data_IF_817615219435
#
_entry.id   IF_817615219435
#
_cell.length_a   1.000
_cell.length_b   1.000
_cell.length_c   1.000
_cell.angle_alpha   90.00
_cell.angle_beta   90.00
_cell.angle_gamma   90.00
#
_symmetry.space_group_name_H-M   'P 1'
#
loop_
_entity.id
_entity.type
_entity.pdbx_description
1 polymer ?
#
# COMPACT_ATOMS: atom_id res chain seq x y z
N UNK A 1 -11.49 0.51 -56.88
CA UNK A 1 -12.08 1.16 -55.54
C UNK A 1 -12.98 -0.07 -54.31
N UNK A 2 -12.93 -1.52 -54.76
CA UNK A 2 -13.50 -2.50 -53.77
C UNK A 2 -12.02 -2.86 -52.63
N UNK A 3 -11.04 -2.45 -52.86
CA UNK A 3 -9.99 -3.02 -52.15
C UNK A 3 -9.95 -1.55 -51.07
N UNK A 4 -9.54 -0.90 -51.32
CA UNK A 4 -9.51 -0.02 -50.03
C UNK A 4 -11.03 0.01 -49.02
N UNK A 5 -12.14 -0.59 -49.44
CA UNK A 5 -13.32 -0.81 -48.71
C UNK A 5 -13.17 -2.14 -47.79
N UNK A 6 -12.57 -2.56 -48.35
CA UNK A 6 -12.41 -4.15 -46.92
C UNK A 6 -11.57 -3.94 -46.23
N UNK A 7 -10.30 -3.11 -46.45
CA UNK A 7 -9.37 -2.86 -45.72
C UNK A 7 -9.83 -1.95 -44.93
N UNK A 8 -10.72 -0.75 -44.97
CA UNK A 8 -11.49 -0.08 -43.71
C UNK A 8 -12.39 -0.82 -43.21
N UNK A 9 -13.29 -1.89 -43.22
CA UNK A 9 -13.85 -2.71 -42.28
C UNK A 9 -13.56 -3.89 -41.70
N UNK A 10 -12.14 -4.42 -41.62
CA UNK A 10 -11.24 -4.79 -41.41
C UNK A 10 -10.08 -4.02 -40.24
N UNK A 11 -9.93 -2.48 -40.39
CA UNK A 11 -9.27 -2.00 -39.15
C UNK A 11 -10.67 -0.99 -38.43
N UNK A 12 -11.50 -1.13 -38.55
CA UNK A 12 -12.46 -0.61 -37.35
C UNK A 12 -13.02 -2.17 -36.79
N UNK A 13 -12.92 -3.44 -37.18
CA UNK A 13 -13.79 -4.47 -36.72
C UNK A 13 -11.94 -4.35 -35.46
N UNK A 14 -10.56 -4.57 -35.69
CA UNK A 14 -9.69 -4.50 -35.29
C UNK A 14 -9.64 -3.42 -34.01
N UNK A 15 -9.70 -2.45 -34.36
CA UNK A 15 -9.61 -1.34 -33.55
C UNK A 15 -10.99 -1.34 -32.46
N UNK A 16 -12.69 -2.04 -33.15
CA UNK A 16 -13.56 -2.82 -31.95
C UNK A 16 -12.57 -3.88 -30.72
N UNK A 17 -12.24 -4.66 -31.70
CA UNK A 17 -11.84 -5.57 -30.76
C UNK A 17 -10.63 -5.41 -29.74
N UNK A 18 -9.38 -4.41 -30.18
CA UNK A 18 -8.44 -3.84 -29.43
C UNK A 18 -9.08 -3.51 -28.37
N UNK A 19 -10.24 -2.63 -28.45
CA UNK A 19 -10.76 -1.71 -27.48
C UNK A 19 -11.57 -2.55 -26.23
N UNK A 20 -12.28 -3.45 -26.98
CA UNK A 20 -12.94 -4.88 -26.24
C UNK A 20 -12.10 -5.74 -24.79
N UNK A 21 -10.96 -6.24 -25.42
CA UNK A 21 -9.93 -6.53 -25.27
C UNK A 21 -9.11 -5.80 -24.00
N UNK A 22 -9.10 -4.26 -24.13
CA UNK A 22 -8.53 -3.24 -23.40
C UNK A 22 -9.15 -3.15 -21.79
N UNK A 23 -10.78 -3.33 -22.61
CA UNK A 23 -11.37 -2.95 -21.38
C UNK A 23 -11.58 -4.76 -20.47
N UNK A 24 -11.30 -5.97 -20.76
CA UNK A 24 -11.31 -7.14 -20.08
C UNK A 24 -9.68 -6.73 -19.53
N UNK A 25 -8.46 -6.35 -20.09
CA UNK A 25 -7.55 -6.03 -19.41
C UNK A 25 -7.62 -5.34 -18.03
N UNK A 26 -8.22 -4.04 -17.99
CA UNK A 26 -8.75 -3.27 -17.45
C UNK A 26 -9.13 -3.84 -16.29
N UNK A 27 -10.39 -4.57 -16.39
CA UNK A 27 -11.11 -5.09 -15.41
C UNK A 27 -10.25 -5.97 -14.81
N UNK A 28 -9.64 -6.83 -15.63
CA UNK A 28 -8.23 -8.27 -14.93
C UNK A 28 -7.59 -7.40 -13.68
N UNK A 29 -6.81 -6.24 -14.47
CA UNK A 29 -5.72 -5.38 -13.68
C UNK A 29 -6.68 -4.91 -12.16
N UNK A 30 -7.86 -4.46 -12.34
CA UNK A 30 -8.52 -3.39 -11.43
C UNK A 30 -8.63 -4.96 -10.41
N UNK A 31 -9.26 -6.36 -10.70
CA UNK A 31 -9.04 -6.82 -9.73
C UNK A 31 -8.04 -7.35 -8.97
N UNK A 32 -6.70 -7.68 -9.69
CA UNK A 32 -5.50 -8.19 -9.25
C UNK A 32 -5.50 -6.72 -8.09
N UNK A 33 -5.01 -5.47 -8.22
CA UNK A 33 -4.82 -4.49 -7.61
C UNK A 33 -5.54 -4.65 -5.98
N UNK A 34 -6.94 -5.40 -6.37
CA UNK A 34 -7.53 -5.32 -5.17
C UNK A 34 -7.08 -6.39 -4.03
N UNK A 35 -6.51 -7.40 -4.51
CA UNK A 35 -5.85 -8.62 -4.07
C UNK A 35 -4.92 -8.00 -3.11
N UNK A 36 -4.62 -8.80 -1.90
CA UNK A 36 -3.44 -8.81 -0.89
C UNK A 36 -1.80 -8.99 -1.68
N UNK A 37 -1.96 -10.15 -2.58
CA UNK A 37 -0.83 -10.66 -3.36
C UNK A 37 0.16 -10.02 -3.76
N UNK A 38 1.54 -9.89 -3.71
CA UNK A 38 2.38 -8.74 -4.81
C UNK A 38 3.36 -9.94 -5.11
N UNK A 39 3.70 -9.73 -6.44
CA UNK A 39 4.79 -10.34 -7.32
C UNK A 39 6.17 -10.08 -6.83
N UNK A 40 6.94 -11.01 -6.66
CA UNK A 40 8.00 -10.58 -6.71
C UNK A 40 9.20 -9.57 -7.19
N UNK A 41 9.21 -9.36 -8.45
CA UNK A 41 9.02 -8.96 -9.89
C UNK A 41 8.51 -7.16 -8.99
N UNK A 42 7.46 -7.33 -9.01
CA UNK A 42 6.93 -5.90 -8.80
C UNK A 42 7.84 -5.20 -7.26
N UNK A 43 7.81 -5.76 -6.30
CA UNK A 43 8.86 -5.70 -4.99
C UNK A 43 10.06 -4.80 -5.69
N UNK A 44 10.79 -5.35 -7.14
CA UNK A 44 12.47 -4.99 -7.31
C UNK A 44 11.37 -3.57 -8.47
N UNK A 45 10.78 -3.34 -8.50
CA UNK A 45 10.48 -2.03 -9.34
C UNK A 45 9.93 -1.04 -8.84
N UNK A 46 8.99 -1.71 -7.55
CA UNK A 46 8.76 -0.66 -6.67
C UNK A 46 9.30 0.31 -5.80
N UNK A 47 10.81 -1.14 -5.37
CA UNK A 47 12.13 -0.25 -4.75
C UNK A 47 12.89 0.21 -5.46
N UNK A 48 13.36 -0.07 -7.02
CA UNK A 48 14.02 0.98 -8.02
C UNK A 48 13.41 2.00 -7.98
N UNK A 49 12.12 2.16 -8.38
CA UNK A 49 11.61 3.22 -8.94
C UNK A 49 10.75 4.44 -7.33
N UNK A 50 11.00 3.79 -6.41
CA UNK A 50 10.67 4.70 -5.01
C UNK A 50 11.84 5.51 -4.58
N UNK A 51 13.05 4.66 -4.85
CA UNK A 51 14.43 5.05 -5.10
C UNK A 51 15.06 6.15 -5.68
N UNK A 52 14.76 6.27 -6.70
CA UNK A 52 14.68 7.22 -8.43
C UNK A 52 13.88 8.36 -7.66
N UNK A 53 12.47 8.01 -7.46
CA UNK A 53 12.01 8.81 -6.92
C UNK A 53 12.52 9.95 -5.85
N UNK A 54 12.87 9.69 -4.84
CA UNK A 54 13.39 9.75 -3.52
C UNK A 54 14.54 10.34 -3.78
N UNK A 55 15.76 10.12 -4.68
CA UNK A 55 17.32 10.15 -4.95
C UNK A 55 17.03 11.51 -6.57
N UNK A 56 16.59 11.45 -6.80
CA UNK A 56 16.49 12.09 -8.12
C UNK A 56 15.54 14.40 -7.75
N UNK A 57 14.88 13.64 -7.45
CA UNK A 57 13.74 14.84 -7.11
C UNK A 57 13.21 15.41 -5.49
N UNK A 58 14.20 14.53 -4.64
CA UNK A 58 13.64 14.93 -2.90
C UNK A 58 12.24 15.90 -3.02
N UNK A 59 11.52 15.30 -2.91
CA UNK A 59 10.21 15.44 -3.66
C UNK A 59 9.11 14.65 -2.85
N UNK A 60 9.82 14.09 -1.29
CA UNK A 60 8.77 13.66 -0.27
C UNK A 60 7.62 14.80 -0.49
N UNK A 61 6.48 14.23 0.00
CA UNK A 61 5.61 15.45 0.18
C UNK A 61 5.51 15.23 1.38
N UNK A 62 6.18 15.92 2.17
CA UNK A 62 6.33 15.69 3.85
C UNK A 62 5.22 16.48 4.32
N UNK A 63 4.44 15.90 5.26
CA UNK A 63 3.00 16.55 5.94
C UNK A 63 3.73 17.74 6.85
N UNK A 64 3.05 18.56 7.27
CA UNK A 64 3.20 19.91 8.24
C UNK A 64 3.91 19.34 9.54
N UNK A 65 5.27 19.73 9.48
CA UNK A 65 6.20 19.43 10.74
C UNK A 65 5.72 19.67 12.06
N UNK A 66 4.62 20.73 12.06
CA UNK A 66 4.21 21.15 13.36
C UNK A 66 2.90 20.32 13.64
N UNK A 67 2.14 19.33 12.78
CA UNK A 67 1.27 18.88 13.45
C UNK A 67 1.12 17.55 14.29
N UNK A 68 2.62 17.23 14.37
CA UNK A 68 2.75 15.97 15.27
C UNK A 68 3.93 16.00 16.17
N UNK A 69 2.94 15.73 17.27
CA UNK A 69 3.88 15.47 18.51
C UNK A 69 4.71 13.76 18.71
N UNK A 70 5.62 13.19 18.46
CA UNK A 70 6.17 11.97 18.35
C UNK A 70 6.68 11.85 19.82
N UNK A 71 5.89 10.78 20.76
CA UNK A 71 6.36 10.21 22.10
C UNK A 71 6.58 8.95 22.25
N UNK A 72 8.35 9.06 22.40
CA UNK A 72 8.71 7.69 22.69
C UNK A 72 8.61 7.37 23.74
N UNK A 73 8.48 5.75 23.86
CA UNK A 73 8.29 5.03 25.26
C UNK A 73 8.76 4.25 25.17
N UNK A 74 10.08 3.91 24.30
CA UNK A 74 11.19 2.65 24.52
C UNK A 74 11.84 2.76 25.58
N UNK A 75 12.09 3.36 26.03
CA UNK A 75 12.39 3.21 27.32
C UNK A 75 12.07 3.25 28.80
N UNK A 76 10.88 3.89 28.91
CA UNK A 76 10.34 4.10 30.01
C UNK A 76 9.05 2.92 30.54
N UNK A 77 9.93 2.29 31.02
CA UNK A 77 9.48 0.14 31.48
C UNK A 77 9.64 0.21 32.78
N UNK A 78 8.16 -0.51 33.29
CA UNK A 78 7.88 -1.25 34.35
C UNK A 78 8.52 -2.44 34.60
N UNK A 79 8.69 -2.65 35.88
CA UNK A 79 9.16 -4.20 35.93
C UNK A 79 7.61 -4.91 36.19
N UNK A 80 6.79 -5.60 35.90
CA UNK A 80 6.05 -6.75 36.83
C UNK A 80 6.49 -8.18 36.72
N UNK A 81 5.58 -8.45 38.01
CA UNK A 81 5.81 -9.99 37.87
C UNK A 81 5.84 -10.71 36.68
N UNK A 82 6.17 -11.45 36.38
CA UNK A 82 5.93 -12.80 35.68
C UNK A 82 5.57 -14.01 35.93
N UNK A 83 4.58 -14.66 35.53
CA UNK A 83 3.55 -15.56 36.40
C UNK A 83 4.06 -17.08 35.01
N UNK A 84 4.12 -17.94 35.71
CA UNK A 84 4.18 -19.54 35.02
C UNK A 84 2.63 -19.87 34.63
N UNK A 85 2.42 -20.62 33.24
CA UNK A 85 0.76 -21.42 33.43
C UNK A 85 0.02 -21.63 34.82
N UNK A 86 0.89 -22.07 35.99
CA UNK A 86 -0.44 -22.19 37.21
C UNK A 86 -0.07 -20.67 37.80
N UNK A 87 0.62 -19.65 37.28
CA UNK A 87 0.22 -18.50 38.17
C UNK A 87 1.20 -18.25 39.09
N UNK A 88 2.34 -19.07 39.26
CA UNK A 88 3.36 -18.86 40.07
C UNK A 88 4.37 -17.89 39.53
N UNK A 89 4.92 -16.87 40.62
CA UNK A 89 5.92 -15.68 39.81
C UNK A 89 7.18 -16.36 39.22
N UNK A 90 7.89 -16.19 38.37
CA UNK A 90 8.85 -16.88 37.98
C UNK A 90 10.20 -16.02 37.45
N UNK A 91 9.87 -15.06 37.68
CA UNK A 91 10.56 -13.45 37.37
C UNK A 91 9.87 -11.95 37.62
N UNK A 92 10.67 -11.09 36.48
CA UNK A 92 9.93 -10.11 36.11
C UNK A 92 9.98 -9.91 34.70
N UNK A 93 9.25 -9.20 34.17
CA UNK A 93 9.26 -8.77 32.95
C UNK A 93 9.05 -7.48 32.50
N UNK A 94 9.15 -6.54 31.72
CA UNK A 94 9.59 -5.08 31.10
C UNK A 94 8.46 -5.23 30.77
N UNK A 95 7.33 -3.71 31.09
CA UNK A 95 6.36 -3.82 30.15
C UNK A 95 6.33 -1.94 30.07
N UNK A 96 5.77 -1.23 29.18
CA UNK A 96 5.83 -0.01 29.01
C UNK A 96 5.03 0.71 30.52
N UNK A 97 5.29 1.80 30.83
CA UNK A 97 5.01 2.77 32.16
C UNK A 97 3.75 2.85 32.08
N UNK A 98 2.64 2.54 32.50
CA UNK A 98 1.43 2.75 32.67
C UNK A 98 1.23 3.95 33.60
N UNK A 99 1.89 3.86 34.84
CA UNK A 99 1.96 4.95 35.66
C UNK A 99 2.01 6.36 34.68
N UNK A 100 2.88 6.28 34.17
CA UNK A 100 3.43 7.82 32.81
C UNK A 100 2.56 8.02 32.38
N UNK A 101 2.63 6.90 31.85
CA UNK A 101 0.81 7.14 30.53
C UNK A 101 0.32 7.94 31.08
N UNK A 102 -0.59 7.44 32.49
CA UNK A 102 -1.82 7.75 32.92
C UNK A 102 -1.81 9.68 33.41
N UNK A 103 -0.61 9.43 34.22
CA UNK A 103 -0.01 10.65 34.45
C UNK A 103 -0.05 11.88 33.47
N UNK A 104 0.45 11.54 32.13
CA UNK A 104 0.71 12.09 30.88
C UNK A 104 -0.59 12.55 30.64
N UNK A 105 -1.88 11.52 29.98
CA UNK A 105 -3.16 11.82 29.68
C UNK A 105 -3.65 12.48 31.07
N UNK A 106 -3.77 12.32 31.82
CA UNK A 106 -4.07 12.91 33.37
C UNK A 106 -4.18 14.65 32.71
N UNK A 107 -3.07 15.20 32.42
CA UNK A 107 -2.71 16.26 32.34
C UNK A 107 -2.92 16.72 31.03
N UNK A 108 -3.49 15.94 29.89
CA UNK A 108 -3.85 16.71 28.69
C UNK A 108 -5.40 16.29 28.89
N UNK A 109 -6.22 15.34 29.73
CA UNK A 109 -7.10 15.11 29.59
C UNK A 109 -7.81 16.94 30.86
N UNK A 110 -7.06 17.81 31.37
CA UNK A 110 -7.52 19.07 31.80
C UNK A 110 -7.52 20.01 30.99
N UNK A 111 -7.29 19.79 29.75
CA UNK A 111 -7.72 20.31 28.46
C UNK A 111 -8.04 19.68 27.25
N UNK A 112 -9.36 18.95 27.31
CA UNK A 112 -9.92 17.86 26.85
C UNK A 112 -9.91 17.93 25.06
N UNK A 113 -10.29 19.00 24.85
CA UNK A 113 -10.33 19.47 22.89
C UNK A 113 -9.19 19.76 22.91
N UNK A 114 -8.16 20.31 23.51
CA UNK A 114 -6.60 20.77 22.57
C UNK A 114 -5.85 19.70 21.71
N UNK A 115 -6.00 18.67 21.62
CA UNK A 115 -5.68 17.72 20.46
C UNK A 115 -6.25 17.40 18.95
N UNK A 116 -5.87 16.98 18.31
CA UNK A 116 -6.45 16.79 16.68
C UNK A 116 -6.57 15.57 17.51
N UNK A 117 -5.80 14.59 17.31
CA UNK A 117 -6.05 12.96 17.75
C UNK A 117 -4.55 12.50 18.78
N UNK A 118 -5.05 11.36 19.10
CA UNK A 118 -4.17 10.66 20.06
C UNK A 118 -4.26 9.09 20.02
N UNK A 119 -2.60 8.56 19.22
CA UNK A 119 -2.17 7.69 18.87
C UNK A 119 -1.66 6.82 19.89
N UNK A 120 -2.29 5.60 20.52
CA UNK A 120 -1.11 4.92 21.71
C UNK A 120 -1.02 3.73 20.98
N UNK A 121 0.54 2.98 21.04
CA UNK A 121 0.67 2.83 20.18
C UNK A 121 1.61 1.35 20.66
N UNK A 122 1.02 0.78 22.21
CA UNK A 122 1.56 0.30 22.91
C UNK A 122 0.25 -1.23 23.31
N UNK A 123 1.34 -2.26 23.03
CA UNK A 123 0.83 -3.57 23.48
C UNK A 123 0.33 -3.83 25.78
N UNK A 124 -1.02 -3.64 25.36
CA UNK A 124 -1.41 -3.75 26.51
C UNK A 124 -2.04 -5.43 27.25
N UNK A 125 -0.86 -6.41 26.50
CA UNK A 125 -1.70 -7.87 27.07
C UNK A 125 -1.76 -8.26 28.56
N UNK A 126 -0.58 -7.91 29.31
CA UNK A 126 -0.32 -8.15 30.56
C UNK A 126 -1.17 -7.16 31.91
N UNK A 127 -1.65 -8.01 32.68
CA UNK A 127 -2.00 -6.68 33.85
C UNK A 127 -1.01 -6.20 34.71
N UNK A 128 -1.24 -4.76 35.04
CA UNK A 128 -0.52 -3.75 35.70
C UNK A 128 -0.88 -3.56 37.00
N UNK A 129 -0.53 -2.76 38.57
CA UNK A 129 -1.12 -2.19 39.19
C UNK A 129 -1.64 -1.13 38.69
N UNK A 130 -1.38 -0.62 37.59
CA UNK A 130 -1.77 0.81 37.30
C UNK A 130 -2.61 0.94 36.60
N UNK A 131 -3.54 -0.37 36.16
CA UNK A 131 -4.37 -0.49 34.76
C UNK A 131 -5.94 0.41 35.26
N UNK A 132 -6.00 0.96 36.82
CA UNK A 132 -6.84 1.19 36.50
C UNK A 132 -7.04 2.46 36.57
N UNK A 133 -5.55 2.77 36.87
CA UNK A 133 -5.34 4.89 36.48
C UNK A 133 -5.58 5.01 35.30
N UNK A 134 -4.53 3.74 34.29
CA UNK A 134 -5.26 4.49 33.03
C UNK A 134 -6.17 4.19 32.35
N UNK A 135 -7.21 3.37 32.83
CA UNK A 135 -8.84 3.38 32.05
C UNK A 135 -9.50 4.44 32.96
N UNK A 136 -8.94 4.92 33.87
CA UNK A 136 -9.97 5.93 34.04
C UNK A 136 -9.85 7.03 33.25
N UNK A 137 -8.31 7.57 32.73
CA UNK A 137 -8.30 8.62 31.76
C UNK A 137 -7.74 8.40 29.73
N UNK A 138 -8.02 6.89 29.86
CA UNK A 138 -8.71 6.36 28.49
C UNK A 138 -10.40 7.18 28.61
N UNK A 139 -11.10 6.71 29.93
CA UNK A 139 -12.35 6.92 29.75
C UNK A 139 -13.05 7.82 29.68
N UNK A 140 -12.22 9.12 29.87
CA UNK A 140 -12.60 11.29 29.69
C UNK A 140 -11.65 11.05 28.10
N UNK A 141 -10.92 10.71 27.57
CA UNK A 141 -10.27 11.15 26.15
C UNK A 141 -10.60 11.12 25.21
N UNK A 142 -11.41 12.44 24.16
CA UNK A 142 -11.76 11.96 23.16
C UNK A 142 -10.79 11.86 22.32
N UNK A 143 -11.22 11.27 20.88
CA UNK A 143 -10.46 11.14 19.48
C UNK A 143 -8.88 10.76 20.25
N UNK A 144 -9.21 9.41 20.55
CA UNK A 144 -8.25 8.53 21.22
C UNK A 144 -8.43 6.70 20.68
N UNK A 145 -7.02 6.34 19.85
CA UNK A 145 -6.92 5.26 19.71
C UNK A 145 -6.02 4.38 20.65
N UNK A 146 -6.55 3.03 20.65
CA UNK A 146 -5.55 2.57 21.35
C UNK A 146 -4.85 0.77 20.56
N UNK A 147 -3.69 0.69 20.25
CA UNK A 147 -3.47 -0.68 19.46
C UNK A 147 -3.65 -1.96 20.14
N UNK A 148 -3.96 -2.63 19.23
CA UNK A 148 -4.34 -3.90 19.70
C UNK A 148 -4.05 -4.76 18.34
N UNK A 149 -3.62 -6.45 18.41
CA UNK A 149 -2.95 -6.84 18.01
C UNK A 149 -3.93 -8.50 17.60
N UNK A 150 -3.43 -8.85 16.28
CA UNK A 150 -3.30 -10.34 16.08
C UNK A 150 -2.78 -11.46 16.73
N UNK A 151 -3.40 -12.86 17.04
CA UNK A 151 -2.50 -13.94 17.41
C UNK A 151 -2.30 -14.43 16.07
N UNK A 152 -1.15 -16.06 16.16
CA UNK A 152 -0.67 -16.40 15.33
C UNK A 152 -2.01 -16.99 14.44
N UNK A 153 -3.20 -17.21 14.92
CA UNK A 153 -4.25 -17.43 14.45
C UNK A 153 -5.45 -16.41 13.53
N UNK A 154 -4.86 -15.37 13.54
CA UNK A 154 -5.28 -14.27 13.09
C UNK A 154 -6.63 -13.61 13.57
N UNK A 155 -6.45 -13.93 15.30
CA UNK A 155 -7.67 -13.72 15.95
C UNK A 155 -7.12 -12.23 16.95
N UNK A 156 -7.91 -11.39 16.94
CA UNK A 156 -8.00 -10.44 17.85
C UNK A 156 -7.51 -10.50 18.87
N UNK A 157 -6.35 -10.44 19.67
CA UNK A 157 -5.76 -10.07 21.14
C UNK A 157 -6.23 -8.95 21.68
N UNK A 158 -7.36 -9.11 22.62
CA UNK A 158 -7.83 -7.78 23.25
C UNK A 158 -6.65 -6.60 24.55
N UNK A 159 -6.69 -6.08 24.44
CA UNK A 159 -5.59 -5.24 25.96
C UNK A 159 -6.70 -5.96 27.16
N UNK A 160 -6.06 -5.79 28.36
CA UNK A 160 -6.39 -6.13 29.31
C UNK A 160 -7.10 -4.64 29.77
N UNK A 161 -6.73 -3.52 29.70
CA UNK A 161 -7.32 -2.34 29.94
C UNK A 161 -8.06 -1.60 28.82
N UNK A 162 -9.26 -1.33 29.04
CA UNK A 162 -10.81 -0.79 28.78
C UNK A 162 -10.34 0.56 27.50
N UNK A 163 -10.18 0.78 26.49
CA UNK A 163 -9.73 1.62 26.10
C UNK A 163 -10.87 1.76 24.41
N UNK A 164 -10.75 2.96 23.93
CA UNK A 164 -11.13 2.84 22.79
C UNK A 164 -9.75 2.11 21.43
N UNK A 165 -10.45 1.08 21.10
CA UNK A 165 -8.90 0.30 20.42
C UNK A 165 -9.22 0.25 18.92
N UNK A 166 -8.03 -0.07 18.06
CA UNK A 166 -8.02 -0.49 16.72
C UNK A 166 -6.88 -1.08 16.04
N UNK A 167 -7.01 -1.99 15.33
CA UNK A 167 -5.94 -2.56 14.82
C UNK A 167 -4.79 -2.23 14.49
N UNK A 168 -3.63 -2.82 14.88
CA UNK A 168 -2.24 -2.00 14.59
C UNK A 168 -1.32 -2.83 14.19
N UNK A 169 -1.81 -4.05 13.70
CA UNK A 169 -0.92 -4.68 12.48
C UNK A 169 -1.12 -4.68 11.12
N UNK A 170 0.30 -5.40 10.76
CA UNK A 170 0.62 -4.83 9.61
C UNK A 170 0.38 -6.31 9.01
N UNK A 171 0.33 -6.12 7.81
CA UNK A 171 0.28 -7.76 6.62
C UNK A 171 1.75 -7.40 6.15
N UNK A 172 2.22 -8.82 6.37
CA UNK A 172 4.10 -9.13 5.82
C UNK A 172 3.98 -9.31 4.73
N UNK A 173 3.95 -8.93 3.40
CA UNK A 173 3.97 -8.98 2.18
C UNK A 173 4.97 -10.59 1.53
N UNK A 174 6.25 -10.61 2.55
CA UNK A 174 6.90 -12.01 2.15
C UNK A 174 7.60 -12.22 3.45
N UNK A 175 7.06 -13.37 3.95
CA UNK A 175 7.50 -13.51 5.23
C UNK A 175 8.82 -14.26 5.07
N UNK A 176 9.64 -14.08 4.28
CA UNK A 176 11.27 -14.67 4.56
C UNK A 176 11.83 -13.51 4.82
N UNK A 177 11.16 -12.33 3.97
CA UNK A 177 12.10 -10.95 4.08
C UNK A 177 11.53 -9.97 5.39
N UNK A 178 10.36 -10.47 5.80
CA UNK A 178 9.54 -9.42 7.21
C UNK A 178 9.62 -8.48 6.67
N UNK A 179 8.86 -8.31 5.50
CA UNK A 179 8.86 -7.38 4.60
C UNK A 179 7.87 -6.49 4.49
N UNK A 180 7.53 -5.08 4.88
CA UNK A 180 5.84 -5.00 4.51
C UNK A 180 5.94 -3.64 3.35
N UNK A 181 4.97 -4.00 2.88
CA UNK A 181 4.94 -3.21 1.23
C UNK A 181 3.63 -2.77 1.02
N UNK A 182 2.97 -3.51 1.25
CA UNK A 182 0.92 -2.83 1.01
C UNK A 182 0.58 -3.04 2.27
N UNK A 183 -0.03 -1.92 2.70
CA UNK A 183 -0.77 -1.53 3.95
C UNK A 183 -2.33 -1.95 3.76
N UNK A 184 -3.08 -2.90 4.31
CA UNK A 184 -4.15 -3.40 4.36
C UNK A 184 -5.21 -2.29 5.43
N UNK A 185 -6.04 -2.02 4.91
CA UNK A 185 -7.45 -1.14 6.02
C UNK A 185 -7.83 -1.91 6.31
N UNK A 186 -8.69 -3.31 5.59
CA UNK A 186 -10.14 -3.92 6.66
C UNK A 186 -9.27 -5.43 6.71
N UNK A 187 -9.09 -5.94 7.68
CA UNK A 187 -8.11 -7.46 7.44
C UNK A 187 -9.22 -8.22 8.45
N UNK A 188 -8.90 -9.59 8.17
CA UNK A 188 -9.99 -10.42 8.47
C UNK A 188 -11.72 -10.25 8.29
N UNK A 189 -12.12 -9.97 7.20
CA UNK A 189 -13.15 -9.25 6.24
C UNK A 189 -14.03 -8.43 7.50
N UNK A 190 -13.05 -7.84 8.41
CA UNK A 190 -14.00 -6.94 9.30
C UNK A 190 -13.26 -5.91 9.90
N UNK A 191 -11.66 -6.73 10.06
CA UNK A 191 -11.43 -5.86 11.20
C UNK A 191 -10.53 -4.26 10.55
N UNK A 192 -11.23 -3.35 10.78
CA UNK A 192 -10.95 -1.77 10.24
C UNK A 192 -9.17 -1.92 11.21
N UNK A 193 -7.98 -1.31 10.35
CA UNK A 193 -6.38 -0.73 10.90
C UNK A 193 -7.21 0.66 11.55
N UNK A 194 -6.35 1.08 12.77
CA UNK A 194 -5.61 2.49 13.08
C UNK A 194 -5.40 3.63 11.92
N UNK A 195 -4.95 2.79 10.91
CA UNK A 195 -4.91 4.24 9.96
C UNK A 195 -6.21 4.53 9.29
N UNK A 196 -6.93 3.40 9.13
CA UNK A 196 -8.30 4.37 8.54
C UNK A 196 -9.19 4.45 9.86
N UNK A 197 -9.47 3.98 11.06
CA UNK A 197 -9.80 4.28 12.21
C UNK A 197 -9.49 6.03 12.66
N UNK A 198 -8.57 5.94 12.37
CA UNK A 198 -7.83 7.60 12.45
C UNK A 198 -8.52 8.27 11.38
N UNK A 199 -8.54 8.10 9.91
CA UNK A 199 -9.11 8.60 9.23
C UNK A 199 -10.30 9.40 8.71
N UNK A 200 -11.29 8.18 9.40
CA UNK A 200 -12.79 8.12 9.70
C UNK A 200 -12.56 9.34 11.36
N UNK A 201 -11.81 9.12 12.29
CA UNK A 201 -12.53 10.02 13.47
C UNK A 201 -12.12 11.48 13.01
N UNK A 202 -10.44 11.90 12.30
CA UNK A 202 -9.96 13.44 12.18
C UNK A 202 -10.71 13.83 10.79
N UNK A 203 -10.67 12.98 9.74
CA UNK A 203 -11.65 13.70 8.41
C UNK A 203 -12.90 13.43 8.25
N UNK A 204 -13.52 12.68 8.98
CA UNK A 204 -14.90 12.12 8.87
C UNK A 204 -15.22 11.29 7.28
N UNK A 205 -13.97 10.71 6.87
CA UNK A 205 -14.25 10.09 5.64
C UNK A 205 -14.34 8.52 6.26
N UNK A 206 -15.68 7.93 6.29
CA UNK A 206 -16.23 6.99 6.81
C UNK A 206 -15.91 5.45 5.06
N UNK A 207 -15.48 4.24 5.97
CA UNK A 207 -15.40 3.34 4.75
C UNK A 207 -16.62 3.00 4.77
N UNK A 208 -16.99 2.72 3.73
CA UNK A 208 -18.18 1.59 2.74
C UNK A 208 -17.96 0.74 1.91
N UNK A 209 -18.18 -0.46 2.49
CA UNK A 209 -17.92 -1.96 1.52
C UNK A 209 -18.69 -2.15 0.13
N UNK A 210 -17.88 -1.84 -0.74
CA UNK A 210 -18.42 -2.17 -2.38
C UNK A 210 -18.47 -3.47 -2.65
N UNK A 211 -19.27 -3.61 -3.76
CA UNK A 211 -19.21 -4.98 -4.44
C UNK A 211 -17.49 -5.05 -5.00
N UNK A 212 -16.93 -4.00 -5.39
CA UNK A 212 -15.71 -4.51 -6.42
C UNK A 212 -14.22 -3.65 -5.91
N UNK A 213 -15.04 -2.23 -5.12
CA UNK A 213 -14.42 -1.03 -4.67
C UNK A 213 -14.66 -1.00 -3.27
N UNK A 214 -14.17 -0.41 -2.02
CA UNK A 214 -14.29 0.43 -1.10
C UNK A 214 -14.84 1.47 -1.42
N UNK A 215 -15.50 2.33 -0.51
CA UNK A 215 -15.50 3.42 -0.62
C UNK A 215 -15.13 4.27 0.31
N UNK A 216 -14.44 5.33 0.72
CA UNK A 216 -13.93 5.66 1.94
C UNK A 216 -14.02 7.45 1.41
N UNK A 217 -14.60 7.94 2.18
CA UNK A 217 -15.59 9.33 2.20
C UNK A 217 -16.52 9.67 0.79
N UNK A 218 -17.34 8.45 0.26
CA UNK A 218 -17.76 8.36 -0.87
C UNK A 218 -17.01 7.95 -2.13
N UNK A 219 -15.46 8.30 -2.04
CA UNK A 219 -15.21 7.79 -3.36
C UNK A 219 -13.97 6.52 -3.66
N UNK A 220 -13.89 6.08 -4.47
CA UNK A 220 -13.71 4.74 -4.89
C UNK A 220 -12.18 4.70 -4.38
N UNK A 221 -12.10 3.51 -3.44
CA UNK A 221 -10.54 2.95 -3.19
C UNK A 221 -10.01 1.54 -3.01
N UNK A 222 -9.04 1.39 -3.09
CA UNK A 222 -8.67 -0.22 -2.99
C UNK A 222 -8.37 -0.15 -0.93
N UNK A 223 -8.46 -1.75 -0.61
CA UNK A 223 -8.91 -1.98 0.52
C UNK A 223 -6.65 -2.23 1.15
N UNK A 224 -6.26 -2.38 -0.24
CA UNK A 224 -4.68 -2.19 0.33
C UNK A 224 -4.20 -1.42 -1.09
N UNK A 225 -3.06 -0.90 -0.64
CA UNK A 225 -2.14 0.22 -1.45
C UNK A 225 -0.60 0.30 -0.94
N UNK A 226 0.00 0.17 -1.78
CA UNK A 226 1.55 0.58 -1.72
C UNK A 226 1.96 1.68 -0.63
N UNK A 227 2.69 1.46 0.19
CA UNK A 227 2.85 2.58 1.07
C UNK A 227 4.47 3.52 0.94
N UNK A 228 3.74 4.65 1.01
CA UNK A 228 5.12 5.88 0.68
C UNK A 228 5.13 6.05 1.96
N UNK A 229 6.45 6.91 2.32
CA UNK A 229 7.34 7.24 3.27
C UNK A 229 7.75 8.51 3.08
N UNK A 230 6.53 9.54 3.13
CA UNK A 230 6.58 11.17 3.30
C UNK A 230 7.52 11.26 4.79
N UNK A 231 7.30 10.40 6.32
CA UNK A 231 8.01 10.88 6.90
C UNK A 231 8.58 9.68 7.34
N UNK A 232 10.41 9.89 7.80
CA UNK A 232 11.37 8.55 7.76
C UNK A 232 11.58 8.79 9.10
N UNK A 233 12.83 7.91 9.84
CA UNK A 233 13.68 7.89 10.47
C UNK A 233 14.90 9.11 10.80
N UNK A 234 15.03 9.46 9.40
CA UNK A 234 16.28 10.11 8.81
C UNK A 234 15.87 12.24 9.15
N UNK A 235 14.08 11.58 8.89
CA UNK A 235 13.94 13.40 9.23
C UNK A 235 13.37 13.28 10.34
N UNK A 236 12.79 12.45 11.38
CA UNK A 236 13.25 12.43 12.70
C UNK A 236 14.66 12.57 13.23
N UNK A 237 15.26 11.84 13.46
CA UNK A 237 16.78 11.52 14.11
C UNK A 237 17.85 12.33 13.69
N UNK A 238 17.96 12.56 12.62
CA UNK A 238 19.02 13.11 11.86
C UNK A 238 18.96 14.73 11.10
N UNK A 239 17.58 14.77 10.60
CA UNK A 239 17.12 16.10 10.31
C UNK A 239 16.51 17.15 11.34
N UNK A 240 15.97 16.27 12.56
CA UNK A 240 15.28 17.15 13.71
C UNK A 240 13.68 18.00 13.18
N UNK A 241 13.38 17.53 11.96
CA UNK A 241 12.24 17.63 11.74
C UNK A 241 10.89 17.92 12.62
N UNK A 242 10.47 17.03 12.93
CA UNK A 242 9.45 16.80 13.64
C UNK A 242 9.34 16.47 15.44
N UNK A 243 8.54 17.00 16.01
CA UNK A 243 9.09 17.37 17.64
C UNK A 243 8.74 16.01 17.97
N UNK A 244 10.17 15.47 19.04
CA UNK A 244 10.03 13.89 19.11
C UNK A 244 10.81 14.15 20.84
N UNK A 245 10.23 13.67 21.85
CA UNK A 245 9.91 13.51 22.85
C UNK A 245 10.17 12.53 23.33
N UNK A 246 11.28 12.12 24.38
CA UNK A 246 10.62 10.70 25.58
C UNK A 246 9.62 11.49 26.66
N UNK A 247 8.74 10.11 26.34
CA UNK A 247 7.79 10.45 27.67
C UNK A 247 7.85 10.59 29.04
N UNK A 248 9.54 10.48 29.57
CA UNK A 248 10.00 10.78 30.68
C UNK A 248 9.69 12.07 30.80
N UNK A 249 10.49 12.66 29.51
CA UNK A 249 10.51 14.54 29.50
C UNK A 249 9.41 15.45 29.59
N UNK A 250 8.13 14.71 29.52
CA UNK A 250 6.89 15.51 29.41
C UNK A 250 5.92 15.17 30.70
N UNK A 251 6.44 14.03 31.15
CA UNK A 251 5.59 13.25 32.68
C UNK A 251 5.73 14.00 33.87
N UNK A 252 6.75 15.35 33.60
CA UNK A 252 7.36 15.92 34.90
C UNK A 252 6.43 17.85 34.42
N UNK A 253 6.17 17.78 33.29
CA UNK A 253 5.87 19.10 32.57
C UNK A 253 4.60 19.66 32.92
N UNK A 254 4.36 20.89 33.96
CA UNK A 254 3.35 21.30 34.10
C UNK A 254 2.24 21.30 33.12
N UNK A 255 0.98 20.82 33.64
CA UNK A 255 0.06 20.87 32.18
C UNK A 255 -0.39 22.03 31.42
N UNK A 256 0.09 23.67 32.14
CA UNK A 256 -0.88 24.16 30.91
C UNK A 256 0.84 24.68 29.27
N UNK A 257 1.99 24.21 30.42
CA UNK A 257 3.19 23.60 29.02
C UNK A 257 2.36 22.94 28.25
N UNK A 258 2.49 21.64 28.79
CA UNK A 258 1.60 20.06 27.88
C UNK A 258 0.84 20.14 27.14
N UNK A 259 -0.38 21.14 27.74
CA UNK A 259 -1.38 21.87 26.70
C UNK A 259 -0.88 22.56 25.63
N UNK A 260 0.01 23.78 25.68
CA UNK A 260 0.65 23.72 24.42
C UNK A 260 1.54 23.40 23.65
N UNK A 261 2.16 21.92 23.89
CA UNK A 261 3.02 21.22 23.10
C UNK A 261 1.80 20.22 22.43
N UNK A 262 0.49 19.74 22.80
CA UNK A 262 -0.13 19.06 22.23
C UNK A 262 -1.11 19.94 21.39
N UNK A 263 -1.67 20.99 21.29
CA UNK A 263 -1.99 22.12 20.89
C UNK A 263 -2.39 21.74 19.10
N UNK A 264 -3.75 21.31 19.10
CA UNK A 264 -3.72 20.74 17.60
C UNK A 264 -3.46 20.00 16.67
N UNK A 265 -2.45 18.77 17.18
CA UNK A 265 -1.46 17.99 17.07
C UNK A 265 -2.03 16.43 17.12
N UNK A 266 -1.39 15.69 16.36
CA UNK A 266 -1.52 14.49 16.41
C UNK A 266 -0.72 14.23 17.18
N UNK A 267 -0.97 13.58 18.12
CA UNK A 267 0.14 12.80 19.34
C UNK A 267 0.77 11.61 19.21
N UNK A 268 1.48 10.89 19.00
CA UNK A 268 1.55 9.25 19.31
C UNK A 268 2.68 8.74 20.28
N UNK A 269 2.17 8.08 20.78
CA UNK A 269 2.68 7.24 21.82
C UNK A 269 2.77 6.20 20.99
N UNK A 270 4.55 5.76 21.11
CA UNK A 270 4.88 4.44 20.82
C UNK A 270 6.10 4.39 20.73
N UNK A 271 6.81 2.85 20.36
CA UNK A 271 8.41 2.79 20.43
C UNK A 271 8.61 3.33 18.65
N UNK A 272 9.43 4.17 19.44
CA UNK A 272 10.25 4.51 17.75
C UNK A 272 11.28 4.13 17.76
N UNK A 273 12.53 3.17 18.32
CA UNK A 273 13.58 3.31 18.59
C UNK A 273 13.81 1.60 18.78
N UNK A 274 13.19 0.63 19.53
CA UNK A 274 13.98 -0.31 20.44
C UNK A 274 13.15 -1.44 19.74
N UNK A 275 11.94 -2.32 20.09
CA UNK A 275 10.73 -2.93 19.94
C UNK A 275 10.20 -3.76 18.52
N UNK A 276 9.87 -2.29 18.09
CA UNK A 276 8.48 -2.50 17.51
C UNK A 276 9.27 -1.65 16.26
N UNK A 277 10.15 -2.38 15.42
CA UNK A 277 11.01 -2.06 14.44
C UNK A 277 10.93 -3.22 13.17
N UNK A 278 10.14 -2.61 12.08
CA UNK A 278 9.51 -3.32 11.02
C UNK A 278 10.64 -3.48 9.42
N UNK A 279 10.62 -4.75 8.59
CA UNK A 279 11.40 -4.18 7.28
C UNK A 279 10.94 -3.94 6.38
N UNK A 280 11.13 -2.32 5.80
CA UNK A 280 10.31 -1.95 4.65
C UNK A 280 11.02 -1.92 3.31
N UNK A 281 10.20 -1.34 2.38
CA UNK A 281 11.23 -0.86 0.75
C UNK A 281 12.43 0.15 1.14
N UNK A 282 12.21 1.20 1.91
CA UNK A 282 13.06 2.20 2.84
C UNK A 282 14.10 1.60 3.75
N UNK A 283 13.87 0.39 4.59
CA UNK A 283 15.15 0.41 5.01
C UNK A 283 14.08 -0.47 6.50
N UNK A 284 14.84 -0.26 7.89
CA UNK A 284 14.14 -0.63 9.46
C UNK A 284 13.27 0.81 9.78
N UNK A 285 11.99 0.49 9.73
CA UNK A 285 10.94 1.60 10.38
C UNK A 285 9.96 0.83 11.48
N UNK A 286 9.95 2.20 12.65
CA UNK A 286 9.41 1.94 13.45
C UNK A 286 7.93 1.64 13.26
N UNK A 287 7.13 0.49 13.97
CA UNK A 287 5.97 0.38 13.70
C UNK A 287 5.12 1.69 13.84
N UNK A 288 4.93 2.91 14.78
CA UNK A 288 4.09 3.59 14.83
C UNK A 288 4.37 5.00 13.55
N UNK A 289 5.52 5.29 13.08
CA UNK A 289 5.67 5.60 11.53
C UNK A 289 5.09 5.04 10.49
N UNK A 290 5.19 3.51 10.45
CA UNK A 290 4.43 3.06 9.39
C UNK A 290 2.75 3.10 9.60
N UNK A 291 2.15 3.07 10.95
CA UNK A 291 0.90 3.28 11.30
C UNK A 291 0.44 5.49 10.49
N UNK A 292 1.22 5.93 10.89
CA UNK A 292 1.38 7.15 10.33
C UNK A 292 1.33 7.10 9.18
N UNK A 293 2.59 6.70 8.56
CA UNK A 293 2.11 7.07 6.93
C UNK A 293 1.40 6.30 6.73
N UNK A 294 1.02 5.22 6.81
CA UNK A 294 -0.66 4.79 6.38
C UNK A 294 -1.55 5.67 6.26
N UNK A 295 -1.77 6.49 7.39
CA UNK A 295 -2.93 7.52 7.87
C UNK A 295 -2.55 8.75 6.85
N UNK A 296 -1.52 9.22 6.59
CA UNK A 296 -0.99 10.11 6.00
C UNK A 296 -1.52 10.01 3.81
N UNK A 297 -0.96 8.32 4.06
CA UNK A 297 -1.46 8.13 2.25
C UNK A 297 -2.93 7.90 2.41
N UNK A 298 -4.17 7.97 3.49
CA UNK A 298 -5.33 7.78 3.89
C UNK A 298 -5.52 9.47 3.09
N UNK A 299 -5.13 9.93 3.96
CA UNK A 299 -5.17 12.01 3.70
C UNK A 299 -5.20 12.55 2.49
N UNK A 300 -4.02 12.10 1.76
CA UNK A 300 -3.69 11.99 0.26
C UNK A 300 -4.90 11.60 -0.44
N UNK A 301 -5.69 10.57 -0.47
CA UNK A 301 -6.27 9.68 -1.32
C UNK A 301 -5.22 8.98 -2.45
N UNK A 302 -3.84 8.19 -1.62
CA UNK A 302 -3.23 7.79 -2.53
C UNK A 302 -3.84 5.95 -2.81
N UNK A 303 -4.91 5.67 -2.27
CA UNK A 303 -5.48 4.41 -2.36
C UNK A 303 -6.82 4.91 -3.07
N UNK A 304 -6.96 6.03 -3.25
CA UNK A 304 -8.08 6.20 -4.78
C UNK A 304 -8.62 5.51 -6.13
N UNK A 305 -9.37 5.55 -6.36
CA UNK A 305 -9.20 4.78 -8.14
C UNK A 305 -9.68 6.23 -8.69
N UNK A 306 -8.93 6.70 -9.19
CA UNK A 306 -9.18 7.91 -10.08
C UNK A 306 -9.60 7.78 -11.56
N UNK A 307 -10.72 8.09 -11.91
CA UNK A 307 -11.13 8.41 -13.73
C UNK A 307 -10.24 8.58 -14.81
N UNK A 308 -9.15 9.27 -14.07
CA UNK A 308 -7.77 9.48 -15.10
C UNK A 308 -6.85 8.27 -15.48
N UNK A 309 -6.56 7.29 -14.15
CA UNK A 309 -6.03 6.45 -13.57
C UNK A 309 -6.35 5.26 -14.83
N UNK A 310 -8.04 5.07 -14.83
CA UNK A 310 -8.98 4.57 -15.42
C UNK A 310 -8.70 4.74 -17.13
N UNK A 311 -8.59 6.09 -17.82
CA UNK A 311 -8.30 6.42 -18.59
C UNK A 311 -7.09 6.04 -19.10
N UNK A 312 -6.01 6.11 -18.53
CA UNK A 312 -4.79 5.86 -18.95
C UNK A 312 -4.91 4.72 -19.06
N UNK A 313 -5.05 3.29 -18.25
CA UNK A 313 -4.93 2.16 -18.17
C UNK A 313 -5.84 2.03 -19.58
N UNK A 314 -6.98 2.24 -19.37
CA UNK A 314 -8.11 1.83 -20.83
C UNK A 314 -6.95 2.42 -22.53
N UNK A 315 -6.23 3.56 -22.34
CA UNK A 315 -5.70 4.29 -23.68
C UNK A 315 -4.38 3.00 -23.50
N UNK A 316 -3.56 3.25 -22.82
CA UNK A 316 -2.44 2.14 -22.89
C UNK A 316 -3.13 0.25 -23.13
N UNK A 317 -4.42 -0.04 -22.97
CA UNK A 317 -4.28 -1.25 -23.05
C UNK A 317 -4.64 -1.13 -24.37
N UNK A 318 -5.65 -0.30 -24.67
CA UNK A 318 -5.97 0.09 -26.20
C UNK A 318 -4.94 -0.14 -27.32
N UNK A 319 -3.60 0.50 -27.03
CA UNK A 319 -3.16 0.44 -27.69
C UNK A 319 -2.00 -0.47 -28.01
N UNK A 320 -1.66 -1.28 -27.11
CA UNK A 320 -1.37 -2.74 -26.36
C UNK A 320 -1.64 -3.51 -27.16
N UNK A 321 -3.40 -3.74 -27.30
CA UNK A 321 -4.19 -4.67 -27.71
C UNK A 321 -4.22 -4.58 -29.53
N UNK A 322 -4.06 -3.13 -29.70
CA UNK A 322 -3.94 -2.98 -31.57
C UNK A 322 -3.08 -3.75 -31.83
N UNK A 323 -1.36 -3.50 -31.15
CA UNK A 323 -0.46 -3.70 -31.85
C UNK A 323 -0.22 -5.28 -31.38
N UNK A 324 -0.87 -5.92 -30.78
CA UNK A 324 -0.66 -7.73 -30.82
C UNK A 324 -1.87 -8.09 -31.19
N UNK A 325 -3.31 -7.57 -31.52
CA UNK A 325 -4.02 -7.77 -32.92
C UNK A 325 -3.67 -7.64 -34.23
N UNK A 326 -2.80 -6.46 -34.49
CA UNK A 326 -2.47 -5.93 -35.77
C UNK A 326 -1.16 -7.05 -36.39
N UNK A 327 -1.59 -8.24 -36.50
CA UNK A 327 -0.31 -9.31 -37.61
C UNK A 327 0.95 -9.00 -38.19
N UNK A 328 1.55 -7.56 -38.29
CA UNK A 328 2.01 -7.16 -39.18
C UNK A 328 2.66 -5.91 -38.78
N UNK A 329 2.89 -5.96 -37.28
CA UNK A 329 3.30 -4.69 -36.73
C UNK A 329 4.76 -4.08 -37.39
N UNK A 330 4.90 -2.41 -37.01
CA UNK A 330 6.50 -2.33 -37.63
C UNK A 330 7.74 -2.37 -37.12
N UNK A 331 7.51 -3.27 -35.56
CA UNK A 331 8.45 -3.71 -34.77
C UNK A 331 9.21 -5.01 -35.01
N UNK A 332 8.19 -5.92 -35.75
CA UNK A 332 8.57 -6.94 -35.70
C UNK A 332 8.98 -7.27 -37.37
N UNK A 333 8.55 -6.67 -38.11
CA UNK A 333 8.97 -6.33 -39.51
C UNK A 333 10.68 -5.55 -40.02
N UNK A 334 10.78 -4.86 -38.92
CA UNK A 334 12.38 -4.58 -37.88
C UNK A 334 13.01 -5.66 -37.66
N UNK A 335 12.66 -5.57 -36.88
CA UNK A 335 13.55 -7.31 -36.34
C UNK A 335 13.49 -8.47 -37.44
N UNK A 336 12.92 -8.68 -38.16
CA UNK A 336 12.90 -9.63 -39.26
C UNK A 336 13.68 -9.20 -40.12
N UNK A 337 14.17 -8.21 -40.50
CA UNK A 337 15.04 -7.32 -41.00
C UNK A 337 16.87 -6.90 -40.54
N UNK A 338 16.29 -7.50 -39.50
CA UNK A 338 17.97 -6.83 -38.78
C UNK A 338 18.69 -8.15 -38.30
N UNK A 339 17.91 -9.17 -37.87
CA UNK A 339 18.24 -10.67 -37.56
C UNK A 339 18.03 -11.62 -38.88
N UNK A 340 19.11 -12.23 -39.39
CA UNK A 340 19.35 -13.36 -40.56
C UNK A 340 19.24 -14.53 -40.00
N UNK A 341 18.95 -14.70 -38.68
CA UNK A 341 18.79 -15.71 -38.01
C UNK A 341 17.92 -15.62 -36.92
N UNK A 342 16.44 -15.21 -37.81
CA UNK A 342 15.29 -15.24 -37.03
C UNK A 342 14.39 -16.45 -36.60
N UNK A 343 14.52 -16.73 -35.37
CA UNK A 343 14.08 -17.97 -35.06
C UNK A 343 13.42 -17.72 -34.10
N UNK A 344 12.34 -18.81 -33.08
CA UNK A 344 11.22 -18.26 -32.26
C UNK A 344 11.85 -17.77 -31.07
N UNK A 345 13.13 -18.02 -30.68
CA UNK A 345 13.77 -17.16 -29.39
C UNK A 345 14.36 -16.21 -29.24
N UNK A 346 15.04 -15.76 -31.00
CA UNK A 346 14.99 -14.07 -31.17
C UNK A 346 13.88 -13.61 -31.11
N UNK A 347 12.50 -14.18 -31.43
CA UNK A 347 11.32 -13.26 -31.68
C UNK A 347 10.84 -13.32 -30.45
N UNK A 348 10.65 -14.46 -29.33
CA UNK A 348 10.22 -14.43 -28.36
C UNK A 348 10.90 -13.47 -27.35
N UNK A 349 12.40 -13.26 -27.50
CA UNK A 349 13.16 -12.07 -26.74
C UNK A 349 12.40 -10.64 -26.87
N UNK A 350 12.39 -10.52 -28.38
CA UNK A 350 12.18 -9.39 -28.62
C UNK A 350 10.62 -8.98 -28.56
N UNK A 351 9.54 -9.57 -28.62
CA UNK A 351 8.69 -9.59 -28.22
C UNK A 351 8.13 -9.08 -26.64
N UNK A 352 8.44 -10.15 -25.86
CA UNK A 352 8.77 -10.35 -24.49
C UNK A 352 9.47 -9.15 -24.09
N UNK A 353 10.84 -8.40 -24.51
CA UNK A 353 10.83 -7.32 -23.80
C UNK A 353 10.39 -5.86 -24.21
N UNK A 354 10.09 -6.09 -25.31
CA UNK A 354 8.89 -4.74 -25.60
C UNK A 354 8.25 -4.76 -24.96
N UNK A 355 7.13 -5.50 -24.78
CA UNK A 355 6.13 -5.58 -23.96
C UNK A 355 6.52 -5.62 -21.92
N UNK A 356 7.57 -5.78 -21.47
CA UNK A 356 8.11 -6.25 -20.45
C UNK A 356 8.39 -4.06 -20.48
N UNK A 357 8.99 -3.41 -21.55
CA UNK A 357 9.42 -1.83 -21.75
C UNK A 357 8.56 -1.07 -21.78
N UNK A 358 7.10 -1.72 -22.74
CA UNK A 358 5.62 -1.27 -22.43
C UNK A 358 5.41 -0.82 -21.04
N UNK A 359 5.07 -1.68 -20.58
CA UNK A 359 4.31 -2.09 -19.33
C UNK A 359 5.01 -1.45 -18.01
N UNK A 360 6.72 -1.16 -18.03
CA UNK A 360 7.32 -0.58 -17.53
C UNK A 360 7.39 0.65 -17.37
N UNK A 361 7.32 1.42 -18.79
CA UNK A 361 7.01 2.40 -18.73
C UNK A 361 5.27 3.36 -18.35
N UNK A 362 4.40 2.04 -18.19
CA UNK A 362 2.98 2.73 -18.04
C UNK A 362 2.60 2.39 -16.37
N UNK A 363 3.88 1.36 -15.83
CA UNK A 363 3.48 1.73 -14.12
C UNK A 363 4.48 2.49 -13.92
N UNK A 364 5.54 3.08 -14.34
CA UNK A 364 6.06 4.55 -13.85
C UNK A 364 5.41 5.30 -14.06
N UNK A 365 4.53 5.22 -15.02
CA UNK A 365 3.56 6.79 -14.99
C UNK A 365 2.37 6.79 -14.29
N UNK A 366 2.21 5.40 -14.13
CA UNK A 366 1.06 5.20 -13.10
C UNK A 366 1.46 5.28 -11.83
N UNK A 367 2.29 5.10 -11.34
CA UNK A 367 3.04 5.50 -9.93
C UNK A 367 3.43 6.49 -9.50
N UNK A 368 4.12 7.38 -10.79
CA UNK A 368 4.04 9.18 -10.60
C UNK A 368 3.19 9.64 -10.40
N UNK A 369 1.92 9.52 -11.39
CA UNK A 369 0.41 10.38 -10.83
C UNK A 369 -0.28 9.78 -10.30
N UNK A 370 -0.10 8.63 -10.03
CA UNK A 370 -1.59 7.82 -9.06
C UNK A 370 -0.98 7.20 -7.49
N UNK A 371 0.63 6.54 -7.86
CA UNK A 371 1.05 6.03 -6.26
C UNK A 371 0.68 4.67 -6.88
N UNK A 372 0.01 3.89 -7.63
CA UNK A 372 -0.30 2.76 -8.16
C UNK A 372 0.94 2.18 -8.74
N UNK A 373 1.19 1.16 -8.39
CA UNK A 373 2.28 0.38 -9.82
C UNK A 373 1.37 -1.13 -9.91
N UNK A 374 1.94 -1.52 -11.74
CA UNK A 374 1.22 -2.34 -12.05
C UNK A 374 2.62 -3.69 -12.05
N UNK A 375 1.50 -4.61 -12.19
CA UNK A 375 2.00 -5.47 -13.14
C UNK A 375 2.59 -6.07 -14.27
N UNK A 376 4.01 -5.59 -14.39
CA UNK A 376 4.93 -5.82 -15.67
C UNK A 376 4.86 -6.85 -16.31
N UNK A 377 5.34 -7.88 -15.35
CA UNK A 377 5.54 -9.57 -15.85
C UNK A 377 4.16 -10.30 -16.38
N UNK A 378 3.44 -10.15 -15.17
CA UNK A 378 2.58 -11.19 -15.64
C UNK A 378 1.49 -10.67 -16.96
N UNK A 379 1.18 -9.10 -17.08
CA UNK A 379 0.67 -8.78 -18.44
C UNK A 379 1.88 -8.64 -19.54
N UNK A 380 3.28 -8.72 -19.47
CA UNK A 380 3.93 -8.91 -21.04
C UNK A 380 4.01 -10.55 -21.22
N UNK A 381 3.76 -11.75 -20.29
CA UNK A 381 4.00 -12.53 -20.82
C UNK A 381 2.43 -12.74 -21.49
N UNK A 382 1.47 -12.71 -20.91
CA UNK A 382 -0.38 -12.66 -21.43
C UNK A 382 -0.11 -12.02 -22.92
N UNK A 383 0.14 -10.84 -23.28
CA UNK A 383 0.57 -10.20 -24.23
C UNK A 383 0.90 -10.89 -25.32
N UNK A 384 2.43 -11.65 -25.03
CA UNK A 384 3.00 -12.18 -26.06
C UNK A 384 2.51 -13.62 -26.39
N UNK A 385 1.03 -14.17 -25.71
CA UNK A 385 1.04 -15.39 -25.90
C UNK A 385 0.05 -15.15 -26.62
N UNK A 386 -1.22 -13.99 -26.41
CA UNK A 386 -2.05 -13.53 -27.18
C UNK A 386 -1.45 -13.48 -28.25
N UNK A 387 -0.43 -12.94 -28.73
CA UNK A 387 -0.06 -12.17 -29.99
C UNK A 387 0.16 -13.67 -30.63
N UNK A 388 0.88 -14.78 -30.21
CA UNK A 388 1.67 -15.60 -30.78
C UNK A 388 0.16 -16.76 -30.85
N UNK A 389 -0.89 -16.68 -30.27
CA UNK A 389 -1.67 -17.16 -30.70
C UNK A 389 -2.72 -16.65 -31.91
N UNK A 390 -2.78 -15.60 -31.57
CA UNK A 390 -3.46 -14.32 -32.75
C UNK A 390 -2.06 -15.06 -34.77
N UNK A 391 -1.02 -14.73 -34.02
CA UNK A 391 -0.52 -15.32 -35.29
C UNK A 391 -0.22 -16.70 -36.07
N UNK A 392 -0.71 -17.50 -35.19
CA UNK A 392 -0.56 -19.07 -35.15
C UNK A 392 -2.12 -19.29 -36.10
N UNK A 393 -3.33 -18.56 -35.44
CA UNK A 393 -4.44 -18.39 -36.45
C UNK A 393 -4.46 -18.24 -37.76
N UNK A 394 -3.82 -16.83 -37.75
CA UNK A 394 -3.60 -16.12 -38.66
C UNK A 394 -3.26 -17.35 -40.00
N UNK A 395 -1.90 -17.80 -39.72
CA UNK A 395 -0.99 -18.56 -40.49
C UNK A 395 -2.07 -19.91 -41.05
N UNK A 396 -2.56 -20.55 -39.86
CA UNK A 396 -3.28 -21.70 -40.26
C UNK A 396 -4.81 -21.23 -41.15
N UNK A 397 -4.90 -19.99 -41.05
CA UNK A 397 -6.18 -19.41 -41.90
C UNK A 397 -5.75 -19.49 -43.59
N UNK A 398 -4.61 -18.77 -43.93
CA UNK A 398 -3.64 -18.78 -44.70
C UNK A 398 -3.34 -19.90 -45.24
N UNK A 399 -2.98 -20.84 -44.99
CA UNK A 399 -2.51 -22.18 -45.34
C UNK A 399 -4.25 -23.10 -45.84
N UNK A 400 -4.88 -22.76 -44.90
CA UNK A 400 -6.13 -23.58 -45.74
C UNK A 400 -7.10 -22.79 -46.74
N UNK A 401 -6.59 -21.38 -46.75
CA UNK A 401 -6.86 -20.97 -48.01
C UNK A 401 -6.52 -21.05 -49.51
N UNK A 402 -5.06 -22.04 -49.26
CA UNK A 402 -4.06 -21.77 -50.14
C UNK A 402 -4.42 -23.12 -50.46
N UNK A 403 -4.66 -23.67 -49.40
CA UNK A 403 -5.29 -25.86 -49.93
C UNK A 403 -6.56 -25.56 -50.70
N UNK A 404 -7.55 -24.39 -50.46
CA UNK A 404 -8.43 -24.78 -51.11
C UNK A 404 -8.67 -24.33 -52.09
N UNK A 405 -7.71 -23.07 -52.80
CA UNK A 405 -7.41 -22.49 -53.76
C UNK A 405 -6.84 -23.23 -55.12
N UNK A 406 -6.11 -24.28 -54.60
CA UNK A 406 -5.44 -25.54 -55.20
C UNK A 406 -6.03 -26.81 -55.50
N UNK A 407 -7.03 -27.20 -54.60
CA UNK A 407 -7.77 -27.98 -55.00
C UNK A 407 -9.37 -27.58 -55.85
N UNK A 408 -9.03 -26.60 -56.40
CA UNK A 408 -9.96 -25.72 -57.43
C UNK A 408 -10.01 -25.70 -58.70
N UNK A 409 -8.60 -25.52 -59.05
CA UNK A 409 -7.81 -25.71 -60.13
C UNK A 409 -7.56 -27.25 -60.53
N UNK A 410 -8.00 -27.98 -59.96
CA UNK A 410 -8.02 -29.67 -60.70
C UNK A 410 -8.91 -29.87 -60.62
#
# INVERSE_FOLDING_TARGET
MASNFFSHKKRIFNIGLSFAHAVFLLIVTLIYLAISFTLDDEIVLIQATAAIKNKLFDQKRRPDTERFLLVNVAWDKKLIPMKDSIGNVIGNQPITNRESLAKVLNKINQFPDNHEFILVDINFIDPSPDDSLLELEFSKIERCLVSYHKDAKGKPVIPTIKAPISLSDMQVDDEERDLILKYHLIQGDSLKTTPLLMNEIINGKKHEKGLAYDKIGGKRSFNSFILDYPMDKNDIFNRDLYRFVNIKEIVDIPPPFLAKMVKDKIVIFGDFEDRDIHNTIYGKMPGPLILLNAFLALERGDNEVSPYFLLLLLLAYSLISYKAITVRDPVTKWVERKFKDYNFVVEFTVDVTFYLIYFGLVSIISYWFFQIHLTILFLSFYMHFLEVGIKTIAEKKKEKKLKNQSSTEV
#
